data_IF_815925236970
#
_entry.id   IF_815925236970
#
_cell.length_a   1.000
_cell.length_b   1.000
_cell.length_c   1.000
_cell.angle_alpha   90.00
_cell.angle_beta   90.00
_cell.angle_gamma   90.00
#
_symmetry.space_group_name_H-M   'P 1'
#
loop_
_entity.id
_entity.type
_entity.pdbx_description
1 polymer ?
#
# COMPACT_ATOMS: atom_id res chain seq x y z
N UNK A 1 -8.20 -8.40 12.31
CA UNK A 1 -8.99 -8.87 10.63
C UNK A 1 -8.08 -9.30 10.19
N UNK A 2 -8.79 -10.45 9.49
CA UNK A 2 -7.54 -11.04 7.98
C UNK A 2 -8.13 -10.45 6.96
N UNK A 3 -7.80 -10.00 5.70
CA UNK A 3 -7.62 -9.27 4.55
C UNK A 3 -8.79 -10.08 3.80
N UNK A 4 -9.24 -11.31 4.20
CA UNK A 4 -10.73 -12.16 3.30
C UNK A 4 -11.83 -11.59 4.05
N UNK A 5 -11.81 -11.28 5.28
CA UNK A 5 -12.77 -11.02 5.68
C UNK A 5 -13.28 -9.13 5.74
N UNK A 6 -12.61 -8.29 5.20
CA UNK A 6 -12.74 -6.67 5.42
C UNK A 6 -13.61 -6.41 4.29
N UNK A 7 -14.38 -6.02 5.02
CA UNK A 7 -15.83 -5.25 4.48
C UNK A 7 -15.46 -4.42 3.06
N UNK A 8 -14.14 -3.80 2.82
CA UNK A 8 -13.85 -2.93 1.54
C UNK A 8 -13.29 -4.16 0.55
N UNK A 9 -13.23 -5.32 0.40
CA UNK A 9 -13.17 -6.39 0.20
C UNK A 9 -13.93 -6.48 -1.34
N UNK A 10 -15.07 -6.53 -1.08
CA UNK A 10 -16.41 -6.39 -1.98
C UNK A 10 -15.91 -5.66 -3.20
N UNK A 11 -15.64 -4.64 -3.01
CA UNK A 11 -15.95 -3.38 -3.52
C UNK A 11 -14.47 -3.10 -4.76
N UNK A 12 -13.27 -3.54 -3.39
CA UNK A 12 -11.94 -3.64 -4.28
C UNK A 12 -12.35 -4.29 -5.37
N UNK A 13 -12.81 -5.79 -5.21
CA UNK A 13 -12.79 -6.88 -6.16
C UNK A 13 -13.29 -6.53 -7.49
N UNK A 14 -14.82 -5.92 -6.81
CA UNK A 14 -15.49 -5.68 -8.33
C UNK A 14 -14.86 -3.83 -9.22
N UNK A 15 -14.14 -3.53 -8.42
CA UNK A 15 -13.36 -2.40 -8.73
C UNK A 15 -12.01 -2.98 -9.92
N UNK A 16 -11.36 -4.14 -9.11
CA UNK A 16 -10.91 -4.48 -9.73
C UNK A 16 -10.73 -5.23 -10.98
N UNK A 17 -11.97 -5.99 -11.38
CA UNK A 17 -12.69 -6.29 -12.34
C UNK A 17 -13.04 -5.57 -13.90
N UNK A 18 -13.46 -4.00 -13.25
CA UNK A 18 -13.99 -2.93 -13.83
C UNK A 18 -12.81 -2.41 -14.38
N UNK A 19 -11.80 -2.11 -14.01
CA UNK A 19 -10.74 -1.35 -14.28
C UNK A 19 -9.68 -2.12 -15.08
N UNK A 20 -9.56 -3.67 -15.27
CA UNK A 20 -9.14 -4.30 -16.03
C UNK A 20 -9.83 -4.29 -17.82
N UNK A 21 -10.64 -3.63 -17.83
CA UNK A 21 -11.53 -3.34 -19.34
C UNK A 21 -10.77 -2.03 -19.94
N UNK A 22 -10.36 -1.25 -18.88
CA UNK A 22 -9.57 0.08 -19.31
C UNK A 22 -8.06 0.06 -19.77
N UNK A 23 -7.95 0.36 -20.74
CA UNK A 23 -6.26 0.64 -21.40
C UNK A 23 -5.55 1.08 -20.85
N UNK A 24 -4.34 0.71 -20.59
CA UNK A 24 -3.50 1.33 -20.17
C UNK A 24 -3.18 2.72 -20.53
N UNK A 25 -3.01 2.87 -22.07
CA UNK A 25 -2.92 4.34 -22.92
C UNK A 25 -3.77 4.77 -22.48
N UNK A 26 -5.46 4.69 -22.21
CA UNK A 26 -6.29 5.56 -21.98
C UNK A 26 -6.23 6.08 -20.28
N UNK A 27 -5.59 5.37 -19.14
CA UNK A 27 -4.83 5.75 -17.76
C UNK A 27 -3.85 6.75 -18.38
N UNK A 28 -2.79 6.52 -19.12
CA UNK A 28 -1.47 6.90 -18.78
C UNK A 28 -1.89 8.63 -19.88
N UNK A 29 -3.05 8.84 -20.53
CA UNK A 29 -3.61 10.22 -21.68
C UNK A 29 -4.32 10.65 -20.33
N UNK A 30 -4.77 10.89 -19.24
CA UNK A 30 -5.05 11.53 -18.04
C UNK A 30 -3.76 12.44 -17.35
N UNK A 31 -3.88 13.35 -17.99
CA UNK A 31 -2.98 14.77 -17.76
C UNK A 31 -2.93 14.67 -15.86
N UNK A 32 -3.52 14.31 -15.25
CA UNK A 32 -3.59 14.57 -13.98
C UNK A 32 -2.72 13.33 -13.63
N UNK A 33 -2.80 12.05 -14.28
CA UNK A 33 -1.79 10.65 -13.77
C UNK A 33 -0.49 10.78 -12.97
N UNK A 34 0.33 11.07 -14.05
CA UNK A 34 2.12 11.58 -13.73
C UNK A 34 2.16 12.50 -12.13
N UNK A 35 0.91 13.36 -11.70
CA UNK A 35 1.43 14.09 -10.98
C UNK A 35 0.71 13.27 -9.54
N UNK A 36 -0.56 12.24 -10.10
CA UNK A 36 -1.00 11.34 -8.91
C UNK A 36 0.11 10.27 -8.19
N UNK A 37 0.27 9.78 -9.54
CA UNK A 37 1.01 8.07 -9.67
C UNK A 37 2.48 8.36 -9.72
N UNK A 38 3.31 8.91 -9.06
CA UNK A 38 4.55 9.28 -9.20
C UNK A 38 5.04 9.75 -8.19
N UNK A 39 5.76 9.50 -7.22
CA UNK A 39 6.05 9.60 -5.65
C UNK A 39 7.61 9.94 -5.92
N UNK A 40 8.15 11.39 -4.73
CA UNK A 40 9.16 11.31 -5.02
C UNK A 40 9.84 11.24 -3.38
N UNK A 41 10.82 10.37 -3.14
CA UNK A 41 11.49 10.28 -1.94
C UNK A 41 12.77 10.62 -1.85
N UNK A 42 13.13 11.92 -1.36
CA UNK A 42 14.78 12.31 -1.51
C UNK A 42 14.89 12.01 -3.53
N UNK A 43 16.25 11.38 -3.76
CA UNK A 43 16.66 10.95 -4.64
C UNK A 43 16.00 9.57 -5.56
N UNK A 44 15.08 8.76 -4.47
CA UNK A 44 14.56 7.91 -5.27
C UNK A 44 13.16 8.66 -6.20
N UNK A 45 12.70 7.96 -7.37
CA UNK A 45 11.69 7.75 -7.61
C UNK A 45 10.95 7.23 -8.05
N UNK A 46 9.35 7.40 -7.55
CA UNK A 46 8.66 5.68 -7.49
C UNK A 46 7.15 6.06 -8.71
N UNK A 47 7.96 5.61 -10.17
CA UNK A 47 6.55 5.92 -10.81
C UNK A 47 5.60 4.57 -11.11
N UNK A 48 4.61 4.66 -10.52
CA UNK A 48 3.36 3.28 -10.66
C UNK A 48 2.30 3.82 -11.46
N UNK A 49 2.39 4.57 -12.43
CA UNK A 49 1.68 5.47 -13.71
C UNK A 49 0.83 4.21 -14.51
N UNK A 50 1.80 2.87 -14.35
CA UNK A 50 1.38 2.10 -15.60
C UNK A 50 1.24 1.10 -14.92
N UNK A 51 0.10 1.21 -13.95
CA UNK A 51 -0.48 0.37 -13.32
C UNK A 51 -2.32 0.82 -13.55
N UNK A 52 -3.14 -0.34 -13.33
CA UNK A 52 -4.38 -0.49 -13.28
C UNK A 52 -5.35 -0.12 -11.93
N UNK A 53 -5.32 1.77 -11.52
CA UNK A 53 -5.47 1.84 -10.56
C UNK A 53 -5.70 2.85 -10.69
N UNK A 54 -7.02 3.65 -10.26
CA UNK A 54 -7.57 5.04 -10.36
C UNK A 54 -7.21 5.77 -8.83
N UNK A 55 -7.32 6.92 -9.06
CA UNK A 55 -7.17 7.59 -7.27
C UNK A 55 -8.52 6.79 -6.54
N UNK A 56 -9.88 6.83 -6.94
CA UNK A 56 -10.78 6.22 -6.70
C UNK A 56 -10.34 4.45 -5.71
N UNK A 57 -9.57 3.52 -6.41
CA UNK A 57 -8.99 2.59 -5.91
C UNK A 57 -8.06 2.41 -5.25
N UNK A 58 -6.76 4.11 -5.78
CA UNK A 58 -6.29 4.05 -4.44
C UNK A 58 -6.56 4.04 -3.07
N UNK A 59 -7.49 5.23 -3.09
CA UNK A 59 -8.07 5.30 -1.71
C UNK A 59 -8.38 4.20 -0.85
N UNK A 60 -9.09 3.33 -1.71
CA UNK A 60 -9.45 2.54 -1.12
C UNK A 60 -8.81 1.66 -0.69
N UNK A 61 -7.76 1.22 -1.41
CA UNK A 61 -6.30 0.20 -0.93
C UNK A 61 -6.04 0.90 0.28
N UNK A 62 -5.68 2.22 0.32
CA UNK A 62 -5.39 2.77 1.67
C UNK A 62 -6.06 2.92 2.80
N UNK A 63 -7.72 2.78 2.65
CA UNK A 63 -8.55 2.08 3.82
C UNK A 63 -8.51 0.72 4.07
N UNK A 64 -7.86 -0.10 3.15
CA UNK A 64 -7.75 -1.77 3.31
C UNK A 64 -6.40 -1.36 3.76
N UNK A 65 -5.88 -0.86 3.87
CA UNK A 65 -4.07 -0.83 4.53
C UNK A 65 -4.97 -0.43 6.57
N UNK A 66 -5.08 1.09 6.08
CA UNK A 66 -5.43 1.21 7.67
C UNK A 66 -6.51 0.40 8.76
N UNK A 67 -7.66 -0.39 7.76
CA UNK A 67 -8.40 -1.01 8.56
C UNK A 67 -7.88 -2.71 9.16
N UNK A 68 -6.68 -2.59 8.35
CA UNK A 68 -5.89 -3.76 8.52
C UNK A 68 -4.65 -3.69 10.03
N UNK A 69 -4.87 -2.77 10.18
CA UNK A 69 -3.91 -1.84 10.77
C UNK A 69 -2.12 -2.10 10.91
N UNK A 70 -1.93 -1.75 9.85
CA UNK A 70 -0.81 -1.72 8.94
C UNK A 70 -0.08 -0.56 9.70
N UNK A 71 -0.36 0.56 9.59
CA UNK A 71 0.57 1.54 10.51
C UNK A 71 0.52 1.21 12.05
N UNK A 72 0.13 0.29 12.57
CA UNK A 72 -0.10 0.37 13.99
C UNK A 72 1.23 -0.89 13.95
N UNK A 73 1.15 -2.27 12.87
CA UNK A 73 1.68 -3.29 12.91
C UNK A 73 3.64 -2.48 12.61
N UNK A 74 3.56 -1.13 11.54
CA UNK A 74 4.65 -0.77 11.29
C UNK A 74 5.13 -0.11 12.74
N UNK A 75 4.43 0.52 13.38
CA UNK A 75 4.83 0.90 14.99
C UNK A 75 5.32 -0.10 15.83
N UNK A 76 4.79 -0.98 15.82
CA UNK A 76 5.25 -2.22 16.46
C UNK A 76 6.30 -3.07 16.10
N UNK A 77 6.37 -2.55 15.02
CA UNK A 77 8.27 -3.06 13.82
C UNK A 77 9.16 -2.60 14.25
N UNK A 78 8.90 -0.54 14.64
CA UNK A 78 10.09 0.13 15.00
C UNK A 78 10.17 0.14 16.36
N UNK A 79 9.54 0.21 17.18
CA UNK A 79 9.67 0.04 18.32
C UNK A 79 9.99 -1.03 19.36
N UNK A 80 10.47 -1.97 18.70
CA UNK A 80 11.40 -3.20 19.22
C UNK A 80 10.54 -4.63 19.51
N UNK A 81 8.85 -4.32 19.46
CA UNK A 81 7.96 -5.57 19.96
C UNK A 81 8.23 -6.30 19.27
N UNK A 82 7.88 -8.03 20.20
CA UNK A 82 7.90 -9.13 19.64
C UNK A 82 6.86 -9.87 18.75
N UNK A 83 6.70 -9.16 17.42
CA UNK A 83 5.88 -9.41 16.32
C UNK A 83 5.97 -10.14 15.88
N UNK A 84 7.42 -11.33 15.64
CA UNK A 84 7.51 -12.63 15.44
C UNK A 84 6.85 -13.48 16.68
N UNK A 85 5.26 -14.02 16.63
CA UNK A 85 5.00 -14.56 17.56
C UNK A 85 4.94 -16.23 17.63
N UNK A 86 5.58 -16.65 16.64
CA UNK A 86 5.59 -18.09 16.42
C UNK A 86 7.13 -18.47 17.37
N UNK A 87 8.10 -17.65 17.18
CA UNK A 87 9.12 -17.55 18.06
C UNK A 87 9.27 -16.45 19.38
N UNK A 88 8.14 -15.63 19.65
CA UNK A 88 8.01 -14.86 21.04
C UNK A 88 9.41 -13.83 20.42
N UNK A 89 9.59 -13.49 19.56
CA UNK A 89 10.97 -12.48 19.38
C UNK A 89 10.81 -11.23 18.22
N UNK A 90 11.39 -10.02 18.55
CA UNK A 90 11.24 -8.80 18.40
C UNK A 90 12.27 -8.82 16.53
N UNK A 91 11.80 -8.03 16.00
CA UNK A 91 12.37 -7.97 14.24
C UNK A 91 13.02 -6.41 14.32
N UNK A 92 14.58 -7.25 14.32
CA UNK A 92 15.05 -5.81 14.81
C UNK A 92 16.33 -4.99 13.88
N UNK A 93 15.86 -5.53 12.57
CA UNK A 93 16.60 -4.83 11.12
C UNK A 93 16.61 -3.61 11.15
N UNK A 94 15.68 -2.85 11.27
CA UNK A 94 15.52 -0.91 11.40
C UNK A 94 16.92 -0.69 12.65
N UNK A 95 16.54 -1.01 13.76
CA UNK A 95 17.29 -1.06 14.65
C UNK A 95 19.03 -1.19 14.41
N UNK A 96 19.37 -2.32 13.63
CA UNK A 96 20.37 -2.05 13.25
C UNK A 96 21.12 -0.94 12.66
N UNK A 97 20.63 -0.11 11.93
CA UNK A 97 20.75 0.94 11.25
C UNK A 97 20.90 1.83 11.54
N UNK A 98 20.27 2.39 12.46
CA UNK A 98 19.93 3.70 13.24
C UNK A 98 21.21 4.20 13.78
N UNK A 99 21.65 5.14 13.35
CA UNK A 99 22.90 6.14 13.28
C UNK A 99 23.37 6.84 14.77
N UNK A 100 23.05 5.92 15.65
CA UNK A 100 23.50 6.34 17.25
C UNK A 100 24.84 7.07 17.41
#
# INVERSE_FOLDING_TARGET
MQLFDNPIKSTLLKKAEAIQQVSLESLLNDKSRKASFILNLNDLKIDYTRNHITKDIQSDLLDLAKSAKLPEKMQALSDGKKINTTENLAVEHMGQRDPI
#
